data_IF_054123204700
#
_entry.id   IF_054123204700
#
_cell.length_a   1.000
_cell.length_b   1.000
_cell.length_c   1.000
_cell.angle_alpha   90.00
_cell.angle_beta   90.00
_cell.angle_gamma   90.00
#
_symmetry.space_group_name_H-M   'P 1'
#
loop_
_entity.id
_entity.type
_entity.pdbx_description
1 polymer ?
#
# COMPACT_ATOMS: atom_id res chain seq x y z
N UNK A 1 -18.93 2.17 45.47
CA UNK A 1 -19.18 1.56 43.71
C UNK A 1 -18.52 2.49 43.23
N UNK A 2 -17.63 2.25 42.76
CA UNK A 2 -16.50 3.05 41.45
C UNK A 2 -17.10 2.54 40.00
N UNK A 3 -17.47 3.15 38.92
CA UNK A 3 -17.81 2.42 37.61
C UNK A 3 -16.05 2.70 37.11
N UNK A 4 -15.67 2.07 37.00
CA UNK A 4 -14.63 2.45 35.77
C UNK A 4 -14.17 2.38 34.42
N UNK A 5 -15.12 3.75 34.28
CA UNK A 5 -14.87 3.60 32.38
C UNK A 5 -13.50 3.21 31.74
N UNK A 6 -13.33 2.22 30.89
CA UNK A 6 -12.32 1.90 30.40
C UNK A 6 -12.19 3.00 29.34
N UNK A 7 -10.82 3.59 29.37
CA UNK A 7 -10.69 4.78 28.26
C UNK A 7 -10.38 3.73 26.62
N UNK A 8 -11.27 3.11 25.83
CA UNK A 8 -10.92 2.78 24.36
C UNK A 8 -9.92 3.51 23.77
N UNK A 9 -8.57 3.32 23.58
CA UNK A 9 -7.69 3.58 23.08
C UNK A 9 -8.19 3.64 21.31
N UNK A 10 -8.76 4.83 21.34
CA UNK A 10 -9.12 4.91 19.49
C UNK A 10 -7.95 4.82 18.94
N UNK A 11 -7.62 3.65 17.91
CA UNK A 11 -6.43 3.38 17.10
C UNK A 11 -6.83 5.09 15.90
N UNK A 12 -6.17 5.66 15.89
CA UNK A 12 -6.26 7.22 15.16
C UNK A 12 -5.84 6.50 13.84
N UNK A 13 -6.68 6.22 13.18
CA UNK A 13 -6.82 5.93 11.82
C UNK A 13 -6.14 7.59 10.97
N UNK A 14 -4.87 8.02 10.93
CA UNK A 14 -4.34 8.96 10.66
C UNK A 14 -5.72 9.48 9.29
N UNK A 15 -6.30 9.82 9.36
CA UNK A 15 -7.37 10.34 7.98
C UNK A 15 -6.04 10.98 6.93
N UNK A 16 -5.71 10.59 6.22
CA UNK A 16 -4.63 11.37 4.80
C UNK A 16 -5.34 12.75 4.48
N UNK A 17 -4.78 13.54 5.13
CA UNK A 17 -4.84 15.15 4.82
C UNK A 17 -5.01 15.57 3.51
N UNK A 18 -5.44 15.93 2.62
CA UNK A 18 -4.46 16.36 1.35
C UNK A 18 -3.48 17.74 1.45
N UNK A 19 -3.68 18.23 2.48
CA UNK A 19 -2.62 19.03 2.97
C UNK A 19 -1.02 18.38 3.77
N UNK A 20 -0.94 17.66 3.79
CA UNK A 20 -0.23 16.77 4.32
C UNK A 20 0.68 15.35 3.28
N UNK A 21 -0.07 15.46 2.10
CA UNK A 21 1.04 14.83 0.79
C UNK A 21 2.49 15.82 0.40
N UNK A 22 2.95 15.28 0.54
CA UNK A 22 4.43 16.03 -0.24
C UNK A 22 3.88 16.43 -1.74
N UNK A 23 4.75 17.78 -1.89
CA UNK A 23 4.60 17.92 -3.32
C UNK A 23 5.38 17.08 -4.10
N UNK A 24 4.70 16.82 -5.63
CA UNK A 24 5.98 15.38 -6.42
C UNK A 24 6.33 16.25 -7.06
N UNK A 25 7.75 16.68 -7.08
CA UNK A 25 8.81 16.92 -8.02
C UNK A 25 9.79 16.07 -8.06
N UNK A 26 10.09 15.04 -8.02
CA UNK A 26 11.09 14.04 -8.29
C UNK A 26 10.39 12.57 -8.46
N UNK A 27 11.18 11.81 -9.15
CA UNK A 27 10.87 10.74 -8.93
C UNK A 27 11.09 9.53 -7.72
N UNK A 28 12.11 9.85 -6.68
CA UNK A 28 12.17 9.18 -5.60
C UNK A 28 10.68 9.65 -4.77
N UNK A 29 10.42 10.61 -4.73
CA UNK A 29 9.14 10.82 -4.35
C UNK A 29 7.54 9.88 -4.66
N UNK A 30 7.72 9.22 -6.06
CA UNK A 30 6.71 8.82 -6.54
C UNK A 30 6.09 7.70 -5.57
N UNK A 31 7.10 6.24 -5.18
CA UNK A 31 5.88 5.58 -4.89
C UNK A 31 5.53 6.08 -3.65
N UNK A 32 5.83 6.69 -2.54
CA UNK A 32 5.34 7.68 -1.23
C UNK A 32 3.60 8.41 -1.75
N UNK A 33 3.94 9.11 -2.82
CA UNK A 33 3.62 10.30 -3.23
C UNK A 33 2.20 9.35 -3.70
N UNK A 34 2.34 8.16 -4.41
CA UNK A 34 1.39 7.16 -5.25
C UNK A 34 0.69 6.85 -4.12
N UNK A 35 0.92 6.61 -3.48
CA UNK A 35 0.18 5.52 -2.03
C UNK A 35 -0.86 6.89 -1.90
N UNK A 36 0.17 7.79 -0.90
CA UNK A 36 -0.70 8.84 -0.29
C UNK A 36 -2.03 9.71 -0.66
N UNK A 37 -1.98 9.82 -2.19
CA UNK A 37 -2.60 10.37 -2.81
C UNK A 37 -3.81 9.54 -3.28
N UNK A 38 -3.40 8.66 -3.91
CA UNK A 38 -4.70 7.08 -4.14
C UNK A 38 -5.35 6.74 -2.79
N UNK A 39 -4.34 7.01 -1.69
CA UNK A 39 -5.57 6.55 -0.22
C UNK A 39 -6.24 7.94 -0.36
N UNK A 40 -6.16 8.92 -0.39
CA UNK A 40 -6.69 10.08 -0.23
C UNK A 40 -8.45 10.14 -1.21
N UNK A 41 -8.01 9.96 -2.31
CA UNK A 41 -8.59 9.49 -3.64
C UNK A 41 -9.81 8.73 -3.11
N UNK A 42 -9.74 7.67 -2.45
CA UNK A 42 -10.28 7.10 -1.84
C UNK A 42 -10.94 7.18 -0.78
N UNK A 43 -10.46 7.75 0.14
CA UNK A 43 -11.23 8.23 1.57
C UNK A 43 -12.61 9.29 0.93
N UNK A 44 -11.93 10.19 -0.11
CA UNK A 44 -12.71 11.10 -0.39
C UNK A 44 -14.03 10.51 -1.49
N UNK A 45 -14.29 9.67 -1.72
CA UNK A 45 -15.41 8.90 -2.79
C UNK A 45 -15.00 8.97 -3.62
N UNK A 46 -13.69 9.12 -4.25
CA UNK A 46 -13.24 9.44 -6.05
C UNK A 46 -12.38 8.13 -6.19
N UNK A 47 -12.39 7.36 -5.61
CA UNK A 47 -12.07 5.96 -6.08
C UNK A 47 -12.50 5.30 -7.25
N UNK A 48 -13.85 5.43 -7.25
CA UNK A 48 -14.45 4.48 -8.40
C UNK A 48 -14.26 4.77 -9.56
N UNK A 49 -13.63 6.29 -10.00
CA UNK A 49 -12.96 7.01 -11.35
C UNK A 49 -11.97 6.30 -11.56
N UNK A 50 -11.24 5.40 -10.77
CA UNK A 50 -10.44 4.25 -11.36
C UNK A 50 -10.85 3.17 -11.47
N UNK A 51 -12.35 2.91 -11.77
CA UNK A 51 -12.66 1.08 -11.74
C UNK A 51 -13.89 1.47 -12.23
N UNK A 52 -15.43 1.16 -11.96
CA UNK A 52 -16.38 1.05 -12.68
C UNK A 52 -17.14 2.30 -12.97
N UNK A 53 -16.53 3.86 -12.27
CA UNK A 53 -17.14 4.83 -12.82
C UNK A 53 -16.11 5.62 -13.79
N UNK A 54 -14.73 4.90 -14.23
CA UNK A 54 -14.01 5.10 -15.03
C UNK A 54 -14.26 5.93 -16.35
N UNK A 55 -15.21 5.60 -16.87
CA UNK A 55 -15.92 6.22 -18.06
C UNK A 55 -17.02 7.34 -18.04
N UNK A 56 -17.39 8.12 -18.71
CA UNK A 56 -18.86 8.47 -18.97
C UNK A 56 -20.00 7.82 -18.58
N UNK A 57 -20.77 8.37 -17.89
CA UNK A 57 -22.19 7.78 -17.85
C UNK A 57 -22.61 7.62 -19.35
N UNK A 58 -23.28 6.15 -19.73
CA UNK A 58 -23.97 5.91 -20.75
C UNK A 58 -25.01 6.37 -20.78
N UNK A 59 -26.09 6.91 -22.04
CA UNK A 59 -27.70 7.53 -21.25
C UNK A 59 -28.33 6.47 -21.36
N UNK A 60 -28.14 5.10 -22.04
CA UNK A 60 -29.30 3.79 -21.91
C UNK A 60 -30.73 4.32 -22.03
N UNK A 61 -31.34 4.36 -21.18
CA UNK A 61 -33.07 4.26 -21.53
C UNK A 61 -33.21 5.72 -20.37
N UNK A 62 -32.27 6.65 -20.17
CA UNK A 62 -33.16 7.51 -19.23
C UNK A 62 -33.21 8.95 -20.05
N UNK A 63 -33.83 9.58 -19.40
CA UNK A 63 -34.39 11.31 -20.10
C UNK A 63 -33.77 11.67 -20.55
N UNK A 64 -33.03 12.90 -21.29
CA UNK A 64 -32.04 13.81 -21.55
C UNK A 64 -31.48 14.50 -20.48
N UNK A 65 -32.38 15.64 -19.68
CA UNK A 65 -32.40 15.98 -18.67
C UNK A 65 -31.52 15.26 -17.65
N UNK A 66 -31.68 13.75 -16.82
CA UNK A 66 -31.02 13.28 -16.29
C UNK A 66 -30.14 12.51 -16.69
N UNK A 67 -29.87 12.20 -17.86
CA UNK A 67 -28.84 11.85 -18.47
C UNK A 67 -27.32 13.10 -18.51
N UNK A 68 -27.90 14.23 -19.06
CA UNK A 68 -27.27 15.42 -18.87
C UNK A 68 -26.66 15.72 -17.19
N UNK A 69 -27.58 15.66 -16.20
CA UNK A 69 -27.59 15.91 -14.73
C UNK A 69 -26.73 14.69 -14.35
N UNK A 70 -26.34 13.34 -14.60
CA UNK A 70 -25.29 12.06 -14.48
C UNK A 70 -24.28 12.45 -14.76
N UNK A 71 -23.71 12.92 -16.08
CA UNK A 71 -22.88 12.94 -16.80
C UNK A 71 -21.92 14.28 -16.07
N UNK A 72 -22.55 15.64 -15.85
CA UNK A 72 -22.18 16.29 -15.12
C UNK A 72 -21.94 16.28 -13.77
N UNK A 73 -22.31 15.54 -12.58
CA UNK A 73 -22.26 15.03 -11.68
C UNK A 73 -20.65 14.26 -11.81
N UNK A 74 -20.75 13.16 -12.47
CA UNK A 74 -19.54 12.79 -13.39
C UNK A 74 -18.07 13.81 -13.63
N UNK A 75 -18.27 14.72 -14.27
CA UNK A 75 -17.30 15.33 -14.66
C UNK A 75 -16.83 16.19 -13.17
N UNK A 76 -17.54 16.62 -12.81
CA UNK A 76 -17.32 17.69 -11.33
C UNK A 76 -16.57 16.34 -10.55
N UNK A 77 -17.10 15.15 -10.22
CA UNK A 77 -16.21 14.27 -9.67
C UNK A 77 -14.73 14.22 -10.48
N UNK A 78 -14.45 14.16 -11.46
CA UNK A 78 -13.35 14.28 -12.17
C UNK A 78 -12.40 15.29 -11.83
N UNK A 79 -12.96 16.65 -11.76
CA UNK A 79 -12.67 17.64 -11.55
C UNK A 79 -12.22 17.88 -10.55
N UNK A 80 -12.67 17.56 -9.20
CA UNK A 80 -12.06 17.44 -8.03
C UNK A 80 -11.53 17.03 -8.02
N UNK A 81 -11.17 15.17 -8.35
CA UNK A 81 -9.97 14.29 -8.01
C UNK A 81 -8.75 14.66 -9.24
N UNK A 82 -8.90 15.34 -9.96
CA UNK A 82 -7.54 15.75 -10.95
C UNK A 82 -7.15 17.18 -10.61
N UNK A 83 -8.01 18.10 -9.23
CA UNK A 83 -7.70 18.90 -9.14
C UNK A 83 -6.92 19.12 -7.51
N UNK A 84 -7.21 17.77 -6.76
CA UNK A 84 -6.53 17.25 -5.96
C UNK A 84 -5.15 16.59 -6.26
N UNK A 85 -4.99 16.58 -7.06
CA UNK A 85 -3.61 15.76 -7.66
C UNK A 85 -3.12 16.77 -7.68
N UNK A 86 -3.65 18.01 -8.97
CA UNK A 86 -2.73 19.18 -9.39
C UNK A 86 -2.33 19.91 -7.89
N UNK A 87 -2.99 20.00 -6.68
CA UNK A 87 -2.61 20.72 -5.88
C UNK A 87 -1.52 20.14 -5.28
N UNK A 88 -1.16 19.10 -5.67
CA UNK A 88 0.41 18.38 -5.05
C UNK A 88 1.17 17.75 -6.32
N UNK A 89 1.16 18.66 -7.04
CA UNK A 89 2.33 18.81 -8.62
C UNK A 89 2.91 20.04 -8.13
N UNK A 90 4.56 19.24 -8.87
CA UNK A 90 4.95 20.51 -8.99
C UNK A 90 5.10 21.53 -10.13
N UNK A 91 5.44 22.59 -10.26
CA UNK A 91 5.31 23.55 -12.25
C UNK A 91 5.28 22.94 -13.07
N UNK A 92 6.70 21.81 -12.78
CA UNK A 92 6.63 21.12 -13.72
C UNK A 92 5.58 19.44 -14.44
N UNK A 93 5.48 19.09 -13.43
CA UNK A 93 4.45 18.24 -13.12
C UNK A 93 2.82 18.26 -13.61
N UNK A 94 2.88 19.93 -13.13
CA UNK A 94 1.37 20.80 -13.43
C UNK A 94 0.92 20.62 -14.89
N UNK A 95 2.61 21.14 -15.59
CA UNK A 95 2.07 21.40 -17.27
C UNK A 95 2.30 20.60 -17.75
N UNK A 96 2.99 19.71 -17.67
CA UNK A 96 3.01 18.27 -18.28
C UNK A 96 1.45 17.41 -18.01
N UNK A 97 0.71 17.74 -17.42
CA UNK A 97 -0.59 17.30 -17.30
C UNK A 97 -1.95 17.65 -17.59
N UNK A 98 -1.45 19.37 -17.73
CA UNK A 98 -2.44 20.46 -18.18
C UNK A 98 -2.97 19.99 -19.16
N UNK A 99 -4.45 19.91 -19.24
CA UNK A 99 -5.56 19.78 -20.39
C UNK A 99 -6.02 18.38 -20.74
N UNK A 100 -5.40 17.82 -19.06
CA UNK A 100 -5.87 16.23 -19.17
C UNK A 100 -7.29 16.49 -17.92
N UNK A 101 -8.28 15.84 -18.32
CA UNK A 101 -9.54 16.27 -17.73
C UNK A 101 -9.95 14.96 -16.74
N UNK A 102 -9.33 13.61 -17.18
CA UNK A 102 -9.60 12.42 -16.40
C UNK A 102 -8.76 12.05 -15.09
N UNK A 103 -9.65 11.44 -14.42
CA UNK A 103 -8.50 11.05 -12.94
C UNK A 103 -7.20 10.10 -13.35
N UNK A 104 -8.25 9.26 -14.34
CA UNK A 104 -6.73 8.44 -14.80
C UNK A 104 -5.76 8.68 -15.83
N UNK A 105 -6.28 10.04 -16.83
CA UNK A 105 -5.29 10.45 -18.09
C UNK A 105 -3.88 11.01 -16.99
N UNK A 106 -4.33 11.83 -16.06
CA UNK A 106 -3.76 12.60 -15.39
C UNK A 106 -2.45 11.36 -14.26
N UNK A 107 -2.99 10.68 -13.71
CA UNK A 107 -2.40 9.38 -13.15
C UNK A 107 -1.25 8.55 -14.09
N UNK A 108 -1.49 8.43 -14.92
CA UNK A 108 -0.94 7.47 -16.13
C UNK A 108 0.44 8.43 -16.76
N UNK A 109 -0.01 9.95 -17.02
CA UNK A 109 0.98 10.73 -17.44
C UNK A 109 2.09 10.68 -16.48
N UNK A 110 1.53 10.73 -15.38
CA UNK A 110 2.59 10.83 -14.00
C UNK A 110 3.06 9.62 -13.82
N UNK A 111 3.01 8.73 -13.80
CA UNK A 111 3.39 7.15 -13.91
C UNK A 111 4.22 7.21 -14.70
N UNK A 112 4.55 7.56 -15.90
CA UNK A 112 5.17 7.44 -17.70
C UNK A 112 6.28 8.25 -16.72
N UNK A 113 6.71 9.29 -16.43
CA UNK A 113 6.96 10.60 -15.81
C UNK A 113 8.29 10.05 -14.56
N UNK A 114 7.38 9.53 -13.39
CA UNK A 114 8.04 9.67 -12.48
C UNK A 114 7.75 8.64 -11.68
N UNK A 115 7.72 7.51 -11.87
CA UNK A 115 7.61 6.12 -11.53
C UNK A 115 8.88 5.47 -11.61
N UNK A 116 9.68 5.51 -11.00
CA UNK A 116 11.13 4.92 -10.77
C UNK A 116 11.20 3.64 -11.53
N UNK A 117 12.41 3.45 -12.17
CA UNK A 117 12.61 2.48 -13.41
C UNK A 117 13.90 1.92 -13.17
N UNK A 118 14.31 0.83 -13.07
CA UNK A 118 15.50 -0.08 -13.51
C UNK A 118 16.08 -0.49 -12.32
N UNK A 119 17.32 -0.74 -12.61
CA UNK A 119 17.88 -1.38 -11.68
C UNK A 119 18.70 -0.72 -10.28
N UNK A 120 18.91 0.42 -10.20
CA UNK A 120 19.70 1.49 -9.33
C UNK A 120 18.25 1.22 -8.31
N UNK A 121 17.36 1.89 -8.37
CA UNK A 121 16.25 2.23 -7.57
C UNK A 121 15.57 0.86 -6.74
N UNK A 122 15.91 -0.56 -7.65
CA UNK A 122 15.70 -1.71 -7.37
C UNK A 122 16.64 -2.34 -6.48
N UNK A 123 17.96 -1.89 -6.53
CA UNK A 123 19.11 -2.10 -5.69
C UNK A 123 18.78 -1.59 -4.39
N UNK A 124 18.34 -0.34 -4.58
CA UNK A 124 18.26 0.17 -3.24
C UNK A 124 17.32 0.02 -2.48
N UNK A 125 15.99 -0.29 -3.00
CA UNK A 125 14.54 -0.87 -2.14
C UNK A 125 15.17 -2.44 -1.81
N UNK A 126 15.73 -3.13 -2.52
CA UNK A 126 15.86 -4.46 -2.30
C UNK A 126 17.07 -4.58 -1.40
N UNK A 127 18.12 -4.12 -1.28
CA UNK A 127 19.15 -3.67 -0.17
C UNK A 127 18.35 -3.19 1.55
N UNK A 128 17.48 -2.65 1.57
CA UNK A 128 16.47 -1.92 2.46
C UNK A 128 15.99 -3.12 2.86
N UNK A 129 15.15 -3.69 2.04
CA UNK A 129 14.10 -4.91 2.06
C UNK A 129 15.30 -5.97 3.10
N UNK A 130 16.46 -6.64 2.83
CA UNK A 130 17.02 -7.76 3.05
C UNK A 130 18.05 -6.83 4.65
N UNK A 131 18.27 -5.77 4.48
CA UNK A 131 18.83 -4.95 5.59
C UNK A 131 18.12 -4.92 6.54
N UNK A 132 16.75 -4.48 6.41
CA UNK A 132 16.08 -4.46 7.78
C UNK A 132 15.97 -5.58 8.72
N UNK A 133 16.08 -5.28 9.53
CA UNK A 133 15.71 -5.57 11.05
C UNK A 133 15.31 -5.55 12.34
N UNK A 134 14.75 -6.18 13.44
CA UNK A 134 14.34 -5.74 14.70
C UNK A 134 15.40 -4.35 15.31
N UNK A 135 16.40 -4.11 14.98
CA UNK A 135 17.63 -3.94 15.76
C UNK A 135 17.44 -2.27 15.69
N UNK A 136 16.79 -2.58 13.81
CA UNK A 136 16.57 -1.29 13.29
C UNK A 136 15.36 -0.47 14.18
N UNK A 137 14.32 -0.98 14.71
CA UNK A 137 12.97 -0.72 15.10
C UNK A 137 13.07 -0.57 16.12
N UNK A 138 11.97 -0.26 17.03
CA UNK A 138 11.74 0.39 18.34
C UNK A 138 10.99 -1.31 19.01
N UNK A 139 10.81 -2.34 18.03
CA UNK A 139 9.49 -3.32 18.49
C UNK A 139 9.38 -4.04 17.64
N UNK A 140 8.67 -5.62 18.07
CA UNK A 140 8.61 -6.70 16.80
C UNK A 140 7.69 -6.00 15.90
N UNK A 141 6.64 -5.19 16.30
CA UNK A 141 5.15 -4.17 15.50
C UNK A 141 6.01 -3.63 14.66
N UNK A 142 6.60 -2.42 14.95
CA UNK A 142 7.56 -1.71 14.18
C UNK A 142 7.91 -1.98 13.20
N UNK A 143 9.24 -3.33 13.60
CA UNK A 143 9.79 -4.32 12.90
C UNK A 143 9.18 -4.95 11.26
N UNK A 144 7.53 -5.89 12.15
CA UNK A 144 7.16 -5.92 11.33
C UNK A 144 6.15 -4.68 10.17
N UNK A 145 5.65 -3.58 10.68
CA UNK A 145 5.13 -2.88 9.62
C UNK A 145 6.31 -2.58 8.65
N UNK A 146 7.23 -2.28 9.31
CA UNK A 146 8.54 -1.18 8.35
C UNK A 146 8.87 -2.67 7.52
N UNK A 147 9.15 -3.97 7.41
CA UNK A 147 9.14 -4.86 6.22
C UNK A 147 7.90 -5.13 5.50
N UNK A 148 6.51 -4.71 6.18
CA UNK A 148 5.26 -4.51 5.23
C UNK A 148 5.63 -3.66 4.02
N UNK A 149 6.00 -2.22 4.65
CA UNK A 149 6.25 -1.58 3.83
C UNK A 149 7.30 -1.79 2.83
N UNK A 150 8.80 -2.07 3.68
CA UNK A 150 9.64 -2.30 2.09
C UNK A 150 9.14 -3.43 1.19
N UNK A 151 8.42 -4.68 1.24
CA UNK A 151 7.95 -5.38 0.60
C UNK A 151 6.73 -4.99 0.20
N UNK A 152 5.84 -4.18 -0.13
CA UNK A 152 5.05 -3.12 -0.79
C UNK A 152 5.87 -2.32 -1.81
N UNK A 153 6.73 -1.59 -1.29
CA UNK A 153 7.52 -1.16 -2.28
C UNK A 153 8.70 -1.32 -3.59
N UNK A 154 9.11 -2.83 -2.60
CA UNK A 154 9.35 -3.72 -3.89
C UNK A 154 7.88 -3.73 -5.16
N UNK A 155 7.19 -4.79 -4.46
CA UNK A 155 5.50 -4.52 -5.76
C UNK A 155 5.38 -3.78 -6.13
N UNK A 156 5.38 -2.09 -5.61
CA UNK A 156 5.04 -0.99 -6.70
C UNK A 156 5.65 -0.66 -7.64
N UNK A 157 7.49 -1.33 -7.89
CA UNK A 157 8.67 -1.07 -8.48
C UNK A 157 8.28 -1.79 -9.57
N UNK A 158 8.08 -2.97 -9.09
CA UNK A 158 7.54 -4.17 -10.55
C UNK A 158 6.71 -5.24 -10.15
N UNK A 159 6.07 -5.60 -10.85
CA UNK A 159 5.36 -7.35 -10.83
C UNK A 159 6.61 -8.13 -10.22
N UNK A 160 7.12 -8.53 -10.53
CA UNK A 160 8.43 -9.41 -10.78
C UNK A 160 8.84 -9.55 -9.45
N UNK A 161 9.04 -8.23 -8.48
CA UNK A 161 9.65 -8.21 -7.60
C UNK A 161 8.85 -8.26 -6.26
N UNK A 162 7.85 -9.53 -6.72
CA UNK A 162 6.65 -10.00 -6.08
C UNK A 162 7.21 -10.89 -4.49
N UNK A 163 7.38 -10.87 -3.65
CA UNK A 163 8.04 -11.38 -2.70
C UNK A 163 7.04 -12.09 -1.98
N UNK A 164 7.27 -13.41 -2.16
CA UNK A 164 6.00 -14.90 -1.86
C UNK A 164 6.08 -14.79 -0.45
N UNK A 165 5.10 -15.70 0.25
CA UNK A 165 4.25 -15.39 1.76
C UNK A 165 6.08 -15.96 2.63
N UNK A 166 6.05 -17.30 2.55
CA UNK A 166 7.14 -18.29 2.79
C UNK A 166 8.85 -17.46 3.11
N UNK A 167 9.07 -16.59 1.85
CA UNK A 167 10.36 -15.65 1.95
C UNK A 167 10.06 -14.57 3.05
N UNK A 168 8.60 -14.37 2.76
CA UNK A 168 8.61 -12.90 3.71
C UNK A 168 8.61 -13.46 5.49
N UNK A 169 7.71 -14.27 5.59
CA UNK A 169 7.88 -14.63 6.75
C UNK A 169 9.19 -15.43 7.07
N UNK A 170 9.84 -15.76 6.46
CA UNK A 170 11.55 -16.24 6.88
C UNK A 170 12.21 -14.71 7.28
N UNK A 171 12.19 -13.72 5.83
CA UNK A 171 12.82 -13.05 6.36
C UNK A 171 12.53 -12.25 7.35
N UNK A 172 10.74 -12.25 8.01
CA UNK A 172 10.72 -11.34 9.70
C UNK A 172 11.28 -11.85 10.79
N UNK A 173 11.24 -13.77 10.35
CA UNK A 173 11.90 -14.44 11.64
C UNK A 173 13.59 -14.33 11.90
N UNK A 174 14.29 -14.25 10.86
CA UNK A 174 15.81 -14.34 10.42
C UNK A 174 16.21 -12.57 10.77
N UNK A 175 15.45 -11.56 10.63
CA UNK A 175 15.30 -10.32 11.10
C UNK A 175 15.35 -9.88 12.84
N UNK A 176 14.76 -11.07 13.43
CA UNK A 176 14.09 -11.24 14.91
C UNK A 176 15.90 -10.55 15.77
N UNK A 177 16.78 -11.34 15.23
CA UNK A 177 18.19 -10.82 15.70
C UNK A 177 19.00 -12.60 16.64
N UNK A 178 19.23 -12.31 17.51
CA UNK A 178 19.89 -13.37 18.19
C UNK A 178 19.39 -13.53 19.92
N UNK A 179 18.65 -12.63 20.27
CA UNK A 179 17.65 -12.75 21.47
C UNK A 179 16.39 -13.50 21.24
N UNK A 180 15.86 -13.88 19.89
CA UNK A 180 14.67 -14.38 19.32
C UNK A 180 15.39 -16.14 19.55
N UNK A 181 16.72 -17.07 19.37
CA UNK A 181 16.97 -18.07 18.85
C UNK A 181 16.33 -18.95 19.75
N UNK A 182 15.82 -19.19 20.74
CA UNK A 182 14.97 -20.19 21.75
C UNK A 182 13.80 -20.09 20.83
N UNK A 183 12.89 -19.16 20.92
CA UNK A 183 11.50 -18.83 19.71
C UNK A 183 11.88 -19.06 19.01
N UNK A 184 12.63 -18.92 17.91
CA UNK A 184 12.92 -19.40 16.71
C UNK A 184 13.14 -21.03 16.18
N UNK A 185 13.63 -21.43 17.46
CA UNK A 185 14.04 -23.03 17.44
C UNK A 185 12.60 -23.61 17.74
N UNK A 186 11.62 -23.27 18.74
CA UNK A 186 10.37 -23.82 18.83
C UNK A 186 9.43 -23.41 17.81
N UNK A 187 9.53 -22.34 17.17
CA UNK A 187 8.73 -21.87 16.13
C UNK A 187 9.32 -22.84 14.88
N UNK A 188 10.17 -23.62 14.40
CA UNK A 188 10.66 -23.99 13.65
C UNK A 188 10.48 -25.64 13.67
N UNK A 189 9.89 -25.90 14.74
CA UNK A 189 9.52 -27.37 15.15
C UNK A 189 7.90 -27.78 15.16
N UNK A 190 7.32 -26.34 15.23
CA UNK A 190 5.83 -26.46 15.29
C UNK A 190 5.08 -25.71 14.31
N UNK A 191 5.95 -25.03 13.54
CA UNK A 191 5.10 -24.29 12.41
C UNK A 191 5.54 -24.97 10.88
N UNK A 192 4.74 -24.58 10.31
CA UNK A 192 5.15 -24.68 8.07
C UNK A 192 5.70 -23.82 7.60
N UNK A 193 6.45 -23.30 7.44
CA UNK A 193 7.02 -21.99 6.34
C UNK A 193 6.16 -22.30 5.29
N UNK A 194 6.33 -23.42 4.53
CA UNK A 194 5.59 -23.86 2.95
C UNK A 194 4.31 -24.77 3.57
N UNK A 195 3.30 -24.84 2.86
CA UNK A 195 2.70 -25.66 2.28
C UNK A 195 2.73 -27.33 2.46
N UNK A 196 2.40 -28.26 3.08
CA UNK A 196 2.21 -29.46 3.04
C UNK A 196 1.00 -29.44 2.19
N UNK A 197 1.65 -30.60 1.03
CA UNK A 197 0.23 -31.26 0.44
C UNK A 197 0.37 -32.51 -0.29
N UNK A 198 -0.63 -33.18 -0.81
CA UNK A 198 -0.50 -34.65 -1.44
C UNK A 198 -0.36 -34.28 -2.63
N UNK A 199 -0.27 -35.91 -3.32
CA UNK A 199 0.42 -35.78 -4.25
C UNK A 199 -0.86 -35.39 -5.41
N UNK A 200 -2.34 -35.35 -5.12
CA UNK A 200 -3.07 -34.49 -6.06
C UNK A 200 -2.86 -32.80 -5.60
N UNK A 201 -2.10 -32.04 -4.91
CA UNK A 201 -1.79 -30.67 -4.63
C UNK A 201 -2.53 -30.56 -3.89
N UNK A 202 -3.55 -31.08 -3.08
CA UNK A 202 -4.32 -30.79 -2.02
C UNK A 202 -3.37 -30.38 -0.76
N UNK A 203 -3.77 -29.16 -0.11
CA UNK A 203 -3.47 -28.91 0.92
C UNK A 203 -3.37 -29.23 2.12
N UNK A 204 -2.89 -30.08 2.98
CA UNK A 204 -2.98 -31.24 4.32
C UNK A 204 -2.93 -30.66 5.39
N UNK A 205 -1.29 -29.82 5.30
CA UNK A 205 -1.26 -28.39 6.46
C UNK A 205 -1.03 -27.49 5.89
N UNK A 206 -1.41 -25.63 6.43
CA UNK A 206 -1.24 -24.84 6.08
C UNK A 206 0.21 -23.83 6.62
N UNK A 207 0.85 -23.25 5.77
CA UNK A 207 1.87 -22.24 6.05
C UNK A 207 1.43 -21.36 6.39
N UNK A 208 2.37 -21.20 7.59
CA UNK A 208 2.32 -19.90 9.01
C UNK A 208 2.60 -18.95 7.94
N UNK A 209 1.47 -18.03 8.18
CA UNK A 209 1.67 -16.67 7.85
C UNK A 209 2.15 -15.18 8.72
N UNK A 210 2.44 -14.11 8.10
CA UNK A 210 3.35 -13.43 8.97
C UNK A 210 2.58 -12.85 10.32
N UNK A 211 1.29 -12.75 9.89
CA UNK A 211 0.49 -11.90 11.29
C UNK A 211 0.55 -13.00 12.59
N UNK A 212 0.13 -14.49 12.05
CA UNK A 212 0.66 -15.80 12.92
C UNK A 212 1.84 -15.90 13.53
N UNK A 213 3.29 -15.56 12.75
CA UNK A 213 4.59 -15.14 13.33
C UNK A 213 4.92 -14.15 14.36
N UNK A 214 3.86 -12.50 13.60
CA UNK A 214 4.22 -11.82 14.50
C UNK A 214 3.45 -11.62 16.21
N UNK A 215 2.38 -12.08 15.65
CA UNK A 215 1.72 -12.52 17.51
C UNK A 215 2.45 -13.78 18.38
N UNK A 216 2.76 -14.36 17.94
CA UNK A 216 3.91 -15.76 18.83
C UNK A 216 5.02 -14.82 18.66
N UNK A 217 5.72 -13.85 18.24
CA UNK A 217 7.06 -13.02 18.49
C UNK A 217 6.77 -11.94 19.21
N UNK A 218 5.45 -11.36 19.51
CA UNK A 218 5.11 -10.13 20.42
C UNK A 218 5.38 -10.99 22.26
N UNK A 219 4.51 -12.18 21.52
CA UNK A 219 4.65 -12.96 23.20
C UNK A 219 5.86 -13.22 24.22
N UNK A 220 6.93 -13.04 23.13
CA UNK A 220 8.45 -13.07 23.40
C UNK A 220 9.27 -11.92 24.36
N UNK A 221 8.36 -10.91 23.77
CA UNK A 221 9.17 -9.06 23.85
C UNK A 221 8.85 -8.92 25.04
#
# INVERSE_FOLDING_TARGET
>A
MAENFATESSNVISTSSLGSIAILESPAGWIKWHREISDYIGIVGYGDLLGRNRSPPAKGALSDDKWEDRKEAWHSKQDKACSAIKSRLDFNARKEVNGLDTLETVLNKLKTRYKPTGSAIFQELDRRYHELTLADCTGVNHFASQLRKARAELLELDSDCAVGEPHFVNKFLTGLGPDYKPFLTAFYQNHQLIPTRKDDGEVTAKAVTLDEALVLAEREE
#
